data_IF_192031436338
#
_entry.id   IF_192031436338
#
_cell.length_a   1.000
_cell.length_b   1.000
_cell.length_c   1.000
_cell.angle_alpha   90.00
_cell.angle_beta   90.00
_cell.angle_gamma   90.00
#
_symmetry.space_group_name_H-M   'P 1'
#
loop_
_entity.id
_entity.type
_entity.pdbx_description
1 polymer ?
#
# COMPACT_ATOMS: atom_id res chain seq x y z
N UNK A 1 35.26 -7.25 -15.73
CA UNK A 1 34.24 -7.42 -14.74
C UNK A 1 33.61 -8.50 -14.29
N UNK A 2 33.88 -9.35 -13.51
CA UNK A 2 33.14 -10.63 -13.23
C UNK A 2 32.04 -10.23 -12.87
N UNK A 3 30.92 -11.09 -13.44
CA UNK A 3 29.65 -11.30 -12.71
C UNK A 3 29.14 -11.48 -11.80
N UNK A 4 28.53 -10.74 -10.73
CA UNK A 4 28.91 -11.56 -9.43
C UNK A 4 27.36 -10.87 -8.74
N UNK A 5 26.81 -11.42 -7.56
CA UNK A 5 25.54 -10.69 -6.56
C UNK A 5 25.83 -9.06 -6.53
N UNK A 6 27.19 -8.33 -6.19
CA UNK A 6 26.99 -7.37 -5.73
C UNK A 6 26.75 -6.32 -7.26
N UNK A 7 27.60 -6.97 -8.66
CA UNK A 7 26.68 -6.28 -9.62
C UNK A 7 25.44 -6.78 -10.01
N UNK A 8 24.90 -7.87 -9.39
CA UNK A 8 23.38 -8.20 -9.88
C UNK A 8 22.34 -7.16 -8.90
N UNK A 9 22.55 -6.83 -8.19
CA UNK A 9 22.12 -5.78 -7.31
C UNK A 9 22.15 -4.47 -7.92
N UNK A 10 23.10 -4.09 -8.34
CA UNK A 10 23.40 -2.11 -9.02
C UNK A 10 23.25 -2.65 -10.45
N UNK A 11 22.71 -3.70 -11.47
CA UNK A 11 22.45 -3.69 -12.68
C UNK A 11 20.83 -4.01 -12.39
N UNK A 12 20.40 -4.51 -11.77
CA UNK A 12 18.86 -4.90 -11.68
C UNK A 12 18.18 -3.58 -10.81
N UNK A 13 18.78 -2.76 -10.01
CA UNK A 13 18.16 -1.31 -9.41
C UNK A 13 17.81 -2.37 -7.55
N UNK A 14 18.13 -3.48 -6.89
CA UNK A 14 18.21 -3.71 -6.06
C UNK A 14 18.31 -2.84 -4.73
N UNK A 15 19.08 -1.99 -4.98
CA UNK A 15 19.96 -0.57 -3.82
C UNK A 15 18.76 0.41 -4.16
N UNK A 16 17.79 0.28 -5.02
CA UNK A 16 16.40 1.80 -4.85
C UNK A 16 16.15 1.58 -3.54
N UNK A 17 16.05 3.02 -2.89
CA UNK A 17 15.35 2.73 -1.67
C UNK A 17 13.80 2.44 -1.53
N UNK A 18 12.88 2.16 -2.89
CA UNK A 18 11.43 1.60 -2.85
C UNK A 18 12.08 -0.18 -2.35
N UNK A 19 13.07 -0.39 -3.34
CA UNK A 19 13.22 -2.09 -3.14
C UNK A 19 13.92 -2.18 -2.20
N UNK A 20 15.54 -2.06 -1.59
CA UNK A 20 15.89 -2.17 -0.82
C UNK A 20 15.91 -3.23 0.14
N UNK A 21 14.48 -2.34 0.93
CA UNK A 21 14.59 -3.26 2.35
C UNK A 21 12.91 -4.07 2.01
N UNK A 22 12.70 -4.70 0.88
CA UNK A 22 11.47 -5.22 0.14
C UNK A 22 12.07 -6.89 -0.68
N UNK A 23 12.43 -6.01 -1.61
CA UNK A 23 13.32 -7.46 -2.15
C UNK A 23 14.97 -7.49 -2.30
N UNK A 24 15.41 -8.51 -2.44
CA UNK A 24 17.07 -9.29 -2.80
C UNK A 24 17.39 -10.05 -3.64
N UNK A 25 19.10 -10.51 -3.45
CA UNK A 25 19.09 -11.77 -4.44
C UNK A 25 19.99 -12.27 -2.94
N UNK A 26 19.71 -13.85 -2.37
CA UNK A 26 20.63 -14.62 -1.58
C UNK A 26 22.13 -14.89 -1.88
N UNK A 27 22.65 -15.43 -1.41
CA UNK A 27 24.10 -15.90 -1.33
C UNK A 27 24.07 -16.68 -2.68
N UNK A 28 22.62 -17.97 -2.96
CA UNK A 28 22.58 -18.37 -4.03
C UNK A 28 22.65 -18.35 -5.54
N UNK A 29 22.04 -16.59 -5.27
CA UNK A 29 21.59 -15.70 -6.51
C UNK A 29 20.13 -16.22 -6.84
N UNK A 30 19.46 -16.35 -5.78
CA UNK A 30 17.40 -16.29 -5.95
C UNK A 30 17.08 -15.20 -5.49
N UNK A 31 16.12 -14.85 -6.40
CA UNK A 31 15.46 -13.87 -5.44
C UNK A 31 14.54 -14.10 -4.15
N UNK A 32 15.06 -13.09 -3.10
CA UNK A 32 14.04 -12.95 -2.09
C UNK A 32 13.70 -11.69 -1.34
N UNK A 33 12.41 -12.00 -1.23
CA UNK A 33 11.12 -11.19 -0.34
C UNK A 33 12.23 -10.88 1.08
N UNK A 34 12.63 -9.97 1.32
CA UNK A 34 12.68 -8.91 2.41
C UNK A 34 11.90 -8.15 3.49
N UNK A 35 11.43 -8.66 4.25
CA UNK A 35 10.92 -7.31 5.17
C UNK A 35 10.86 -7.98 6.84
N UNK A 36 11.05 -6.58 7.50
CA UNK A 36 10.39 -7.09 8.98
C UNK A 36 11.17 -8.07 9.42
N UNK A 37 13.08 -8.40 9.01
CA UNK A 37 13.65 -9.60 9.57
C UNK A 37 13.12 -10.64 9.13
N UNK A 38 11.54 -11.17 8.07
CA UNK A 38 11.40 -12.22 7.30
C UNK A 38 12.39 -11.86 6.07
N UNK A 39 13.28 -13.25 5.86
CA UNK A 39 13.58 -13.67 4.68
C UNK A 39 13.03 -14.88 3.51
N UNK A 40 12.49 -14.77 2.81
CA UNK A 40 11.80 -15.80 2.20
C UNK A 40 12.61 -15.83 0.33
N UNK A 41 13.16 -16.90 0.19
CA UNK A 41 13.57 -17.25 -1.26
C UNK A 41 12.13 -17.39 -2.37
N UNK A 42 11.71 -17.41 -3.17
CA UNK A 42 10.91 -16.90 -3.82
C UNK A 42 10.64 -18.06 -4.61
N UNK A 43 11.81 -19.13 -5.12
CA UNK A 43 11.82 -19.82 -5.10
C UNK A 43 11.04 -21.51 -4.37
N UNK A 44 11.63 -21.26 -2.84
CA UNK A 44 11.12 -22.37 -2.16
C UNK A 44 9.87 -22.01 -1.68
N UNK A 45 9.34 -20.61 -1.59
CA UNK A 45 7.67 -20.74 -1.34
C UNK A 45 6.72 -21.36 -2.80
N UNK A 46 7.41 -21.02 -4.07
CA UNK A 46 6.86 -21.41 -4.85
C UNK A 46 6.75 -23.20 -5.41
N UNK A 47 7.93 -23.74 -4.63
CA UNK A 47 8.41 -25.05 -4.70
C UNK A 47 7.28 -25.50 -3.50
N UNK A 48 7.25 -24.83 -2.74
CA UNK A 48 6.00 -25.50 -1.09
C UNK A 48 4.91 -25.73 -1.96
N UNK A 49 4.53 -24.76 -2.79
CA UNK A 49 3.24 -24.96 -3.22
C UNK A 49 2.49 -25.73 -4.09
N UNK A 50 3.99 -26.09 -5.45
CA UNK A 50 4.04 -26.49 -6.53
C UNK A 50 3.36 -25.69 -7.51
N UNK A 51 4.31 -24.43 -7.50
CA UNK A 51 3.20 -23.16 -8.19
C UNK A 51 4.44 -23.11 -9.65
N UNK A 52 3.72 -22.96 -10.33
CA UNK A 52 4.19 -22.26 -11.90
C UNK A 52 4.82 -21.13 -11.88
N UNK A 53 3.52 -20.58 -11.74
CA UNK A 53 3.20 -18.98 -11.56
C UNK A 53 2.47 -18.94 -10.32
N UNK A 54 3.00 -17.55 -9.95
CA UNK A 54 2.02 -16.73 -8.97
C UNK A 54 2.23 -15.21 -9.17
N UNK A 55 0.80 -14.47 -8.34
CA UNK A 55 1.08 -13.38 -8.02
C UNK A 55 1.22 -13.10 -6.80
N UNK A 56 2.15 -12.68 -6.37
CA UNK A 56 2.68 -12.51 -4.88
C UNK A 56 2.36 -11.39 -4.03
N UNK A 57 1.49 -10.62 -3.36
CA UNK A 57 0.95 -9.70 -2.56
C UNK A 57 1.75 -9.60 -1.03
N UNK A 58 2.71 -8.31 -1.34
CA UNK A 58 3.53 -8.53 0.08
C UNK A 58 2.88 -7.12 0.89
N UNK A 59 1.20 -7.73 1.96
CA UNK A 59 0.92 -6.50 2.46
C UNK A 59 1.99 -5.80 3.47
N UNK A 60 2.63 -6.62 4.32
CA UNK A 60 3.52 -5.54 5.17
C UNK A 60 4.22 -4.75 4.46
N UNK A 61 4.68 -5.00 3.31
CA UNK A 61 5.16 -3.64 2.31
C UNK A 61 4.13 -2.32 2.16
N UNK A 62 3.31 -2.42 2.22
CA UNK A 62 1.80 -1.35 2.04
C UNK A 62 2.43 -0.65 3.31
N UNK A 63 2.18 -1.24 4.72
CA UNK A 63 2.67 -0.51 6.05
C UNK A 63 3.90 0.15 6.35
N UNK A 64 5.01 -0.19 5.39
CA UNK A 64 6.45 0.65 5.16
C UNK A 64 5.47 1.48 4.75
N UNK A 65 5.19 1.70 3.42
CA UNK A 65 4.89 2.60 1.98
C UNK A 65 4.48 3.67 3.06
N UNK A 66 3.36 3.59 3.76
CA UNK A 66 2.68 4.58 4.63
C UNK A 66 3.58 5.24 5.67
N UNK A 67 4.24 4.35 6.82
CA UNK A 67 5.38 4.74 7.48
C UNK A 67 6.14 5.83 6.87
N UNK A 68 6.90 5.23 5.46
CA UNK A 68 7.33 6.37 5.03
C UNK A 68 6.99 7.67 4.14
N UNK A 69 5.78 7.89 4.19
CA UNK A 69 5.09 8.99 3.73
C UNK A 69 4.72 9.63 5.44
N UNK A 70 4.54 9.20 6.21
CA UNK A 70 4.18 9.74 7.35
C UNK A 70 5.71 10.10 7.58
N UNK A 71 6.57 10.01 7.54
CA UNK A 71 7.91 9.87 8.72
C UNK A 71 8.47 11.36 7.59
N UNK A 72 8.46 11.38 6.18
CA UNK A 72 9.02 12.38 5.09
C UNK A 72 8.02 13.86 5.30
N UNK A 73 6.87 13.58 5.81
CA UNK A 73 6.28 14.78 6.04
C UNK A 73 6.25 15.22 7.36
N UNK A 74 6.67 14.45 8.89
CA UNK A 74 6.98 15.02 10.04
C UNK A 74 8.56 15.10 9.80
N UNK A 75 9.26 15.13 9.12
CA UNK A 75 10.88 15.57 8.98
C UNK A 75 10.79 17.04 8.24
N UNK A 76 9.60 16.83 7.16
CA UNK A 76 9.33 18.12 6.53
C UNK A 76 8.83 19.19 7.08
N UNK A 77 7.74 19.16 8.10
CA UNK A 77 6.99 20.11 8.61
C UNK A 77 8.10 20.45 9.86
N UNK A 78 8.20 20.10 10.71
CA UNK A 78 9.79 19.95 11.65
C UNK A 78 10.86 21.13 11.23
N UNK A 79 11.52 20.48 9.67
CA UNK A 79 12.22 21.62 9.27
C UNK A 79 11.29 22.86 8.43
N UNK A 80 10.73 22.92 8.48
CA UNK A 80 9.56 24.75 8.05
C UNK A 80 8.71 24.93 8.98
N UNK A 81 8.92 24.17 10.35
CA UNK A 81 7.78 24.90 11.32
C UNK A 81 6.59 24.91 11.10
N UNK A 82 6.14 24.07 10.24
CA UNK A 82 4.87 24.36 10.28
C UNK A 82 3.81 22.92 11.03
N UNK A 83 2.95 23.74 11.62
CA UNK A 83 2.36 22.88 12.53
C UNK A 83 1.09 22.95 12.22
N UNK A 84 0.58 22.41 11.21
CA UNK A 84 -0.39 21.75 10.74
C UNK A 84 -0.64 20.51 10.77
N UNK A 85 -1.73 19.80 10.48
CA UNK A 85 -1.50 18.04 10.21
C UNK A 85 -1.24 17.58 8.78
N UNK A 86 -1.02 16.27 8.54
CA UNK A 86 -1.65 16.10 7.21
C UNK A 86 -2.48 14.83 7.52
N UNK A 87 -3.31 14.80 6.40
CA UNK A 87 -4.42 14.12 6.14
C UNK A 87 -3.67 12.82 5.04
N UNK A 88 -3.54 11.69 5.11
CA UNK A 88 -2.69 11.16 4.04
C UNK A 88 -4.13 10.46 3.52
N UNK A 89 -4.55 10.34 2.17
CA UNK A 89 -5.50 9.83 1.17
C UNK A 89 -5.21 8.65 0.76
N UNK A 90 -5.40 7.48 0.05
CA UNK A 90 -5.32 6.17 -0.55
C UNK A 90 -6.28 6.62 -2.05
N UNK A 91 -6.07 6.83 -2.99
CA UNK A 91 -6.90 6.90 -3.91
C UNK A 91 -7.48 5.48 -4.81
N UNK A 92 -8.80 4.90 -4.94
CA UNK A 92 -9.04 3.80 -4.89
C UNK A 92 -8.33 3.28 -6.24
N UNK A 93 -8.85 4.30 -7.52
CA UNK A 93 -8.05 4.34 -8.61
C UNK A 93 -6.77 3.27 -9.11
N UNK A 94 -6.23 3.37 -8.07
CA UNK A 94 -4.55 2.96 -8.36
C UNK A 94 -4.88 1.27 -8.03
N UNK A 95 -5.60 0.47 -7.03
CA UNK A 95 -6.01 -0.93 -6.83
C UNK A 95 -7.01 -0.90 -6.26
N UNK A 96 -8.24 -1.09 -6.54
CA UNK A 96 -9.75 -0.61 -5.32
C UNK A 96 -9.80 -2.35 -5.27
N UNK A 97 -8.76 -3.31 -5.16
CA UNK A 97 -9.30 -4.86 -4.72
C UNK A 97 -9.40 -4.30 -2.95
N UNK A 98 -10.57 -5.13 -2.53
CA UNK A 98 -11.09 -5.03 -1.10
C UNK A 98 -9.79 -5.56 -0.28
N UNK A 99 -8.90 -6.56 -0.44
CA UNK A 99 -7.76 -7.43 0.39
C UNK A 99 -6.67 -5.49 0.47
N UNK A 100 -6.63 -5.05 -0.34
CA UNK A 100 -5.87 -3.38 -0.47
C UNK A 100 -6.37 -2.62 0.53
N UNK A 101 -7.85 -2.05 0.17
CA UNK A 101 -8.39 -1.32 1.06
C UNK A 101 -8.13 -1.72 2.32
N UNK A 102 -8.66 -3.10 2.57
CA UNK A 102 -8.98 -3.22 3.70
C UNK A 102 -7.73 -3.26 4.77
N UNK A 103 -6.21 -3.76 4.13
CA UNK A 103 -5.27 -3.54 4.51
C UNK A 103 -4.74 -2.43 4.34
N UNK A 104 -4.79 -1.08 3.76
CA UNK A 104 -4.74 0.08 3.91
C UNK A 104 -5.30 1.01 4.87
N UNK A 105 -6.35 0.49 5.09
CA UNK A 105 -7.63 0.52 6.38
C UNK A 105 -6.87 0.12 7.59
N UNK A 106 -6.75 -1.21 8.05
CA UNK A 106 -5.76 -1.45 8.94
C UNK A 106 -4.45 -0.62 9.72
N UNK A 107 -3.55 -0.73 8.56
CA UNK A 107 -2.24 0.01 8.70
C UNK A 107 -2.50 1.58 9.00
N UNK A 108 -3.04 2.57 8.56
CA UNK A 108 -3.49 3.57 8.34
C UNK A 108 -4.30 3.57 9.62
N UNK A 109 -5.08 3.17 10.18
CA UNK A 109 -5.97 3.40 11.35
C UNK A 109 -5.83 4.37 12.01
N UNK A 110 -3.99 4.21 12.47
CA UNK A 110 -2.85 5.00 13.78
C UNK A 110 -2.80 6.40 13.05
N UNK A 111 -3.40 5.91 11.15
CA UNK A 111 -2.83 8.11 10.87
C UNK A 111 -4.24 8.46 10.49
N UNK A 112 -5.46 7.88 10.59
CA UNK A 112 -6.51 9.09 10.18
C UNK A 112 -6.70 8.23 8.70
N UNK A 113 -5.67 7.67 8.07
CA UNK A 113 -5.32 7.12 6.71
C UNK A 113 -7.19 7.43 5.52
N UNK A 114 -7.33 8.01 5.00
CA UNK A 114 -8.86 8.05 4.35
C UNK A 114 -8.34 7.91 3.03
N UNK A 115 -9.59 7.55 2.59
CA UNK A 115 -9.62 7.43 1.02
C UNK A 115 -10.06 8.35 -0.07
N UNK A 116 -9.66 8.42 -1.41
CA UNK A 116 -10.51 9.21 -2.39
C UNK A 116 -11.05 7.87 -3.56
N UNK A 117 -12.30 8.13 -4.11
CA UNK A 117 -13.44 7.55 -4.69
C UNK A 117 -13.77 8.40 -6.13
N UNK A 118 -13.39 7.93 -7.20
CA UNK A 118 -14.05 8.65 -8.34
C UNK A 118 -15.03 7.61 -9.23
N UNK A 119 -15.51 6.86 -8.79
CA UNK A 119 -16.66 6.31 -9.47
C UNK A 119 -17.40 5.40 -8.50
N UNK A 120 -18.66 5.37 -8.88
CA UNK A 120 -19.58 4.42 -8.59
C UNK A 120 -19.06 3.24 -7.52
N UNK A 121 -18.44 2.42 -8.33
CA UNK A 121 -17.80 0.85 -8.29
C UNK A 121 -17.11 1.62 -6.94
N UNK A 122 -16.17 2.45 -6.91
CA UNK A 122 -15.42 2.49 -5.79
C UNK A 122 -15.70 3.14 -4.51
N UNK A 123 -17.24 3.71 -4.99
CA UNK A 123 -18.20 3.68 -3.33
C UNK A 123 -18.11 2.48 -2.97
N UNK A 124 -18.93 1.48 -4.29
CA UNK A 124 -19.46 0.32 -3.24
C UNK A 124 -18.54 -0.64 -3.00
N UNK A 125 -17.46 -0.27 -3.06
CA UNK A 125 -16.17 -1.19 -2.52
C UNK A 125 -15.83 -1.18 -0.92
N UNK A 126 -15.94 0.53 -0.14
CA UNK A 126 -16.00 1.04 0.97
C UNK A 126 -16.81 0.90 1.79
N UNK A 127 -18.10 0.70 1.14
CA UNK A 127 -19.48 0.46 1.60
C UNK A 127 -19.84 -1.08 2.12
N UNK A 128 -18.62 -1.72 0.83
CA UNK A 128 -18.98 -3.25 1.44
C UNK A 128 -17.88 -3.44 2.43
N UNK A 129 -17.22 -2.61 2.48
CA UNK A 129 -15.77 -2.31 3.84
C UNK A 129 -16.72 -1.64 5.20
N UNK A 130 -17.79 -1.17 4.99
CA UNK A 130 -18.35 -0.35 6.20
C UNK A 130 -18.66 -1.30 7.65
N UNK A 131 -17.98 -0.50 8.76
CA UNK A 131 -18.42 -1.74 9.67
C UNK A 131 -17.18 -2.45 10.01
N UNK A 132 -16.22 -2.95 8.96
CA UNK A 132 -15.01 -3.38 9.40
C UNK A 132 -13.61 -2.42 9.67
N UNK A 133 -13.87 -1.24 9.03
CA UNK A 133 -13.16 -0.22 8.98
C UNK A 133 -13.73 0.97 10.04
N UNK A 134 -12.57 1.69 10.16
CA UNK A 134 -13.25 3.09 11.49
C UNK A 134 -13.31 4.25 10.55
N UNK A 135 -14.65 5.04 10.74
CA UNK A 135 -14.86 6.39 10.40
C UNK A 135 -13.67 6.99 9.77
N UNK A 136 -13.68 7.29 8.76
CA UNK A 136 -12.30 7.95 7.55
C UNK A 136 -12.85 9.15 6.80
N UNK A 137 -11.70 10.01 6.88
CA UNK A 137 -11.98 11.40 5.26
C UNK A 137 -12.40 10.42 4.34
N UNK A 138 -12.78 11.07 3.89
CA UNK A 138 -13.45 10.18 1.84
C UNK A 138 -13.36 11.49 1.26
N UNK A 139 -12.81 11.80 -0.09
CA UNK A 139 -12.12 12.50 -0.95
C UNK A 139 -13.29 11.94 -2.33
N UNK A 140 -14.45 13.10 -2.61
CA UNK A 140 -15.28 11.91 -4.10
C UNK A 140 -14.97 13.50 -4.97
N UNK A 141 -13.79 12.56 -6.27
CA UNK A 141 -13.19 13.20 -7.04
C UNK A 141 -14.16 12.72 -8.26
N UNK A 142 -14.89 12.42 -8.74
CA UNK A 142 -15.29 12.14 -9.81
C UNK A 142 -16.69 12.52 -10.37
N UNK A 143 -17.33 12.26 -11.11
CA UNK A 143 -18.44 12.95 -12.20
C UNK A 143 -20.13 12.94 -10.85
N UNK A 144 -20.34 14.19 -10.14
CA UNK A 144 -21.59 14.04 -9.54
C UNK A 144 -22.44 13.91 -10.07
N UNK A 145 -22.96 12.69 -10.16
CA UNK A 145 -24.48 12.67 -10.73
C UNK A 145 -25.43 12.19 -9.31
N UNK A 146 -27.12 11.85 -9.68
CA UNK A 146 -28.00 11.72 -8.78
C UNK A 146 -27.67 10.51 -7.78
N UNK A 147 -27.76 9.09 -9.20
CA UNK A 147 -26.74 7.73 -7.91
C UNK A 147 -25.45 7.72 -7.13
N UNK A 148 -25.25 8.49 -7.41
CA UNK A 148 -23.91 9.09 -6.93
C UNK A 148 -23.72 9.71 -5.56
N UNK A 149 -24.61 10.19 -5.60
CA UNK A 149 -25.03 11.57 -4.65
C UNK A 149 -25.62 10.48 -3.92
N UNK A 150 -26.85 9.67 -3.91
CA UNK A 150 -27.37 8.85 -2.80
C UNK A 150 -26.84 7.83 -1.91
N UNK A 151 -25.60 7.43 -3.29
CA UNK A 151 -24.79 6.06 -2.75
C UNK A 151 -23.38 7.07 -1.93
N UNK A 152 -23.40 8.19 -1.95
CA UNK A 152 -22.73 9.09 -0.91
C UNK A 152 -23.40 9.02 0.46
N UNK A 153 -24.55 9.82 0.19
CA UNK A 153 -25.65 9.77 1.55
C UNK A 153 -26.01 8.21 2.46
N UNK A 154 -26.01 7.40 1.67
CA UNK A 154 -26.12 5.84 2.21
C UNK A 154 -24.91 5.64 2.99
N UNK A 155 -24.02 5.97 2.58
CA UNK A 155 -22.68 5.30 2.97
C UNK A 155 -21.96 6.54 4.51
N UNK A 156 -22.50 7.98 4.22
CA UNK A 156 -22.32 8.62 5.43
C UNK A 156 -22.68 8.15 6.54
N UNK A 157 -24.61 7.62 5.85
CA UNK A 157 -25.25 7.12 7.41
C UNK A 157 -24.65 5.25 8.00
N UNK A 158 -24.08 4.86 6.89
CA UNK A 158 -23.14 3.90 7.76
C UNK A 158 -21.67 4.37 9.11
N UNK A 159 -21.81 5.43 9.27
CA UNK A 159 -20.73 5.87 10.14
C UNK A 159 -19.49 5.79 9.68
#
# INVERSE_FOLDING_TARGET
MYWGIDIARKVYGLENYARESVVDVDEEGFLSICLEGLKIKVKDLMDSFNLSRAYIRILPAIRRSMDLVINAYKIAAELMNYNGGIIPIYPLKVNPTPLIVETIAEYGEKYGWGFSAGSLGEIRVLQKLAGKISPRTLIYDGVILGPVLQELLEFDALG
#
